data_IF_671847328888
#
_entry.id   IF_671847328888
#
_cell.length_a   1.000
_cell.length_b   1.000
_cell.length_c   1.000
_cell.angle_alpha   90.00
_cell.angle_beta   90.00
_cell.angle_gamma   90.00
#
_symmetry.space_group_name_H-M   'P 1'
#
loop_
_entity.id
_entity.type
_entity.pdbx_description
1 polymer ?
#
# COMPACT_ATOMS: atom_id res chain seq x y z
N UNK A 1 6.95 27.74 -29.23
CA UNK A 1 7.12 27.48 -28.16
C UNK A 1 5.86 26.98 -27.39
N UNK A 2 5.41 25.45 -27.04
CA UNK A 2 4.20 25.11 -26.92
C UNK A 2 4.59 25.50 -25.03
N UNK A 3 3.83 26.07 -23.88
CA UNK A 3 3.41 26.62 -22.90
C UNK A 3 2.14 25.88 -22.24
N UNK A 4 2.54 24.98 -21.33
CA UNK A 4 1.56 24.53 -20.44
C UNK A 4 1.55 25.04 -18.68
N UNK A 5 -0.04 25.74 -18.85
CA UNK A 5 -0.60 26.23 -17.63
C UNK A 5 -0.95 25.44 -16.47
N UNK A 6 -0.01 25.43 -15.67
CA UNK A 6 -0.43 24.58 -14.65
C UNK A 6 -0.78 25.54 -13.22
N UNK A 7 -1.80 24.83 -12.00
CA UNK A 7 -2.36 24.88 -11.29
C UNK A 7 -1.95 23.68 -10.27
N UNK A 8 -1.26 24.53 -9.21
CA UNK A 8 -0.58 23.50 -8.31
C UNK A 8 -1.58 23.11 -7.24
N UNK A 9 -1.89 22.31 -6.17
CA UNK A 9 -3.13 22.67 -5.23
C UNK A 9 -2.89 21.44 -4.33
N UNK A 10 -2.62 22.03 -2.87
CA UNK A 10 -1.91 21.14 -1.95
C UNK A 10 -0.51 21.97 -1.96
N UNK A 11 0.21 22.48 -0.86
CA UNK A 11 1.13 22.79 -0.92
C UNK A 11 1.85 22.56 0.34
N UNK A 12 1.40 21.37 0.62
CA UNK A 12 2.72 20.78 1.67
C UNK A 12 3.91 20.14 1.40
N UNK A 13 4.35 18.99 2.07
CA UNK A 13 5.91 18.52 1.71
C UNK A 13 5.95 18.20 0.04
N UNK A 14 5.22 17.67 -0.16
CA UNK A 14 5.47 16.78 -1.98
C UNK A 14 5.47 17.91 -2.89
N UNK A 15 4.11 19.02 -2.33
CA UNK A 15 3.14 20.13 -3.59
C UNK A 15 4.60 21.04 -3.50
N UNK A 16 5.13 21.79 -2.35
CA UNK A 16 6.07 22.79 -2.27
C UNK A 16 7.59 21.92 -3.06
N UNK A 17 7.67 21.14 -2.93
CA UNK A 17 9.00 20.28 -3.97
C UNK A 17 8.33 20.18 -5.59
N UNK A 18 7.19 19.73 -5.51
CA UNK A 18 6.80 20.21 -7.19
C UNK A 18 6.84 21.66 -7.34
N UNK A 19 7.02 22.54 -6.84
CA UNK A 19 7.09 24.13 -7.10
C UNK A 19 8.77 24.09 -7.59
N UNK A 20 9.44 23.18 -6.53
CA UNK A 20 10.82 23.69 -6.09
C UNK A 20 11.12 23.01 -7.73
N UNK A 21 10.79 21.76 -7.97
CA UNK A 21 11.47 21.06 -8.97
C UNK A 21 11.33 21.80 -10.68
N UNK A 22 9.95 22.21 -10.89
CA UNK A 22 9.37 23.62 -11.76
C UNK A 22 10.06 24.62 -11.93
N UNK A 23 10.17 25.74 -10.87
CA UNK A 23 11.33 26.41 -11.03
C UNK A 23 12.39 26.30 -11.21
N UNK A 24 13.14 24.89 -10.98
CA UNK A 24 14.70 24.66 -11.47
C UNK A 24 14.29 23.77 -12.72
N UNK A 25 13.78 23.21 -13.11
CA UNK A 25 13.69 22.97 -14.72
C UNK A 25 12.27 22.88 -15.61
N UNK A 26 12.04 24.52 -15.23
CA UNK A 26 10.68 25.19 -16.34
C UNK A 26 10.65 24.31 -17.79
N UNK A 27 11.85 23.71 -18.30
CA UNK A 27 11.74 22.87 -19.61
C UNK A 27 11.85 21.60 -19.17
N UNK A 28 10.13 21.04 -18.68
CA UNK A 28 10.82 19.69 -18.87
C UNK A 28 10.53 18.74 -19.94
N UNK A 29 10.50 19.19 -21.16
CA UNK A 29 10.71 18.99 -22.60
C UNK A 29 11.50 20.00 -23.30
N UNK A 30 12.21 19.29 -24.65
CA UNK A 30 13.03 20.64 -25.18
C UNK A 30 12.36 22.25 -25.38
N UNK A 31 10.95 21.31 -26.01
CA UNK A 31 10.04 22.98 -26.61
C UNK A 31 8.93 23.00 -25.85
N UNK A 32 8.90 22.64 -24.73
CA UNK A 32 7.72 22.65 -23.77
C UNK A 32 8.17 23.57 -22.68
N UNK A 33 7.49 24.82 -22.42
CA UNK A 33 7.63 25.61 -20.73
C UNK A 33 6.25 25.23 -19.99
N UNK A 34 6.60 24.79 -18.83
CA UNK A 34 5.96 24.90 -17.31
C UNK A 34 5.80 25.59 -17.01
N UNK A 35 4.78 26.60 -16.79
CA UNK A 35 4.21 27.63 -16.27
C UNK A 35 3.40 27.29 -14.97
N UNK A 36 3.40 28.11 -14.09
CA UNK A 36 2.71 28.06 -12.50
C UNK A 36 1.96 29.05 -12.95
N UNK A 37 0.77 29.09 -13.33
CA UNK A 37 -0.35 29.95 -13.50
C UNK A 37 -1.20 30.05 -12.05
N UNK A 38 -0.96 29.11 -11.01
CA UNK A 38 -1.56 29.11 -9.98
C UNK A 38 -1.32 28.50 -9.00
N UNK A 39 -1.39 28.76 -7.53
CA UNK A 39 -1.01 28.16 -6.42
C UNK A 39 -2.15 27.98 -5.44
N UNK A 40 -2.35 26.88 -4.55
CA UNK A 40 -3.26 26.99 -3.50
C UNK A 40 -2.96 25.63 -2.63
N UNK A 41 -3.57 26.52 -1.05
CA UNK A 41 -3.85 25.60 0.24
C UNK A 41 -4.31 26.08 0.83
N UNK A 42 -4.75 25.76 1.94
CA UNK A 42 -5.40 26.07 3.05
C UNK A 42 -5.02 26.97 4.50
N UNK A 43 -3.51 27.04 4.13
CA UNK A 43 -3.41 27.86 5.19
C UNK A 43 -2.16 28.92 4.10
N UNK A 44 -2.06 30.66 3.72
CA UNK A 44 -1.11 31.20 2.32
C UNK A 44 -0.06 31.80 3.67
N UNK A 45 0.02 32.05 4.96
CA UNK A 45 0.73 32.41 5.92
C UNK A 45 1.81 31.13 6.29
N UNK A 46 1.54 29.75 6.08
CA UNK A 46 2.45 29.02 6.66
C UNK A 46 3.91 29.01 5.58
N UNK A 47 4.71 29.15 6.22
CA UNK A 47 6.05 28.84 5.78
C UNK A 47 6.73 27.58 4.60
N UNK A 48 6.95 27.84 3.54
CA UNK A 48 7.31 26.94 2.52
C UNK A 48 8.82 26.93 1.70
N UNK A 49 9.40 26.28 1.29
CA UNK A 49 10.52 25.89 0.94
C UNK A 49 10.89 27.06 -0.59
N UNK A 50 10.11 27.77 -0.70
CA UNK A 50 9.95 28.80 -2.40
C UNK A 50 8.63 29.81 -1.65
N UNK A 51 9.34 30.91 -2.57
CA UNK A 51 8.77 32.00 -2.58
C UNK A 51 7.34 32.12 -2.84
N UNK A 52 5.96 32.51 -2.27
CA UNK A 52 4.85 31.89 -2.23
C UNK A 52 4.24 33.25 -3.37
N UNK A 53 5.01 34.37 -2.99
CA UNK A 53 4.20 36.20 -3.86
C UNK A 53 5.09 36.42 -5.30
N UNK A 54 5.75 35.28 -6.03
CA UNK A 54 6.11 34.83 -7.03
C UNK A 54 4.68 34.45 -8.24
N UNK A 55 3.37 34.06 -7.28
CA UNK A 55 2.20 32.95 -8.02
C UNK A 55 1.15 33.71 -7.63
N UNK A 56 0.28 33.70 -8.68
CA UNK A 56 -0.78 34.05 -8.09
C UNK A 56 -1.66 32.50 -7.07
N UNK A 57 -2.32 32.99 -5.76
CA UNK A 57 -3.02 32.61 -4.92
C UNK A 57 -4.20 32.76 -4.94
N UNK A 58 -5.13 31.12 -4.86
CA UNK A 58 -6.04 30.89 -5.37
C UNK A 58 -6.59 29.87 -4.04
N UNK A 59 -7.78 30.37 -3.21
CA UNK A 59 -8.55 29.98 -1.95
C UNK A 59 -9.54 29.21 -2.21
N UNK A 60 -9.61 29.10 -3.27
CA UNK A 60 -10.82 28.16 -3.56
C UNK A 60 -10.35 27.67 -5.15
N UNK A 61 -10.79 26.22 -5.85
CA UNK A 61 -10.58 25.92 -6.85
C UNK A 61 -11.16 26.25 -8.22
N UNK A 62 -12.47 26.84 -7.27
CA UNK A 62 -13.16 27.62 -8.38
C UNK A 62 -13.28 28.65 -9.30
N UNK A 63 -11.68 29.84 -8.88
CA UNK A 63 -11.42 30.72 -9.34
C UNK A 63 -10.58 29.98 -10.62
N UNK A 64 -10.50 28.85 -10.65
CA UNK A 64 -9.42 28.44 -11.72
C UNK A 64 -10.35 28.35 -12.96
N UNK A 65 -11.78 28.92 -13.35
CA UNK A 65 -12.28 29.18 -13.99
C UNK A 65 -11.62 30.35 -14.87
N UNK A 66 -11.29 31.58 -14.30
CA UNK A 66 -10.91 32.64 -14.80
C UNK A 66 -9.53 32.29 -15.36
N UNK A 67 -8.65 31.70 -14.32
CA UNK A 67 -7.43 31.11 -14.96
C UNK A 67 -7.14 30.00 -15.85
N UNK A 68 -8.28 29.48 -16.11
CA UNK A 68 -7.75 28.21 -17.14
C UNK A 68 -6.48 27.48 -17.30
N UNK A 69 -5.94 26.75 -16.34
CA UNK A 69 -5.48 26.17 -16.25
C UNK A 69 -5.38 24.55 -17.49
N UNK A 70 -4.64 24.31 -17.82
CA UNK A 70 -4.17 22.76 -18.54
C UNK A 70 -4.25 21.64 -17.94
N UNK A 71 -3.38 22.08 -16.99
CA UNK A 71 -3.47 20.76 -15.51
C UNK A 71 -3.50 21.12 -14.24
N UNK A 72 -4.07 20.36 -13.83
CA UNK A 72 -3.80 20.55 -12.04
C UNK A 72 -3.37 19.98 -11.76
N UNK A 73 -2.38 20.09 -10.40
CA UNK A 73 -1.67 19.34 -9.79
C UNK A 73 -2.40 19.15 -8.31
N UNK A 74 -2.67 18.03 -7.66
CA UNK A 74 -3.26 17.73 -6.53
C UNK A 74 -2.32 16.84 -5.48
N UNK A 75 -2.24 17.71 -4.41
CA UNK A 75 -1.50 16.97 -3.54
C UNK A 75 -1.88 17.21 -2.25
N UNK A 76 -3.08 17.08 -2.30
CA UNK A 76 -3.89 17.71 -0.70
C UNK A 76 -4.19 16.63 -0.04
N UNK A 77 -4.48 15.74 -0.59
CA UNK A 77 -4.41 13.65 -0.31
C UNK A 77 -6.08 14.21 0.40
N UNK A 78 -6.74 12.84 1.04
CA UNK A 78 -7.78 12.79 1.59
C UNK A 78 -9.38 12.40 0.63
N UNK A 79 -10.32 12.07 1.32
CA UNK A 79 -11.67 11.61 0.36
C UNK A 79 -12.90 12.73 0.76
N UNK A 80 -12.40 13.65 1.03
CA UNK A 80 -13.61 14.92 1.98
C UNK A 80 -14.49 15.19 0.60
N UNK A 81 -15.55 16.38 1.00
CA UNK A 81 -16.05 16.75 -0.17
C UNK A 81 -15.46 17.84 -1.11
N UNK A 82 -14.24 18.09 -0.19
CA UNK A 82 -13.50 19.43 -1.56
C UNK A 82 -12.89 18.71 -2.55
N UNK A 83 -12.45 17.96 -1.99
CA UNK A 83 -11.10 16.80 -3.37
C UNK A 83 -12.25 16.37 -3.80
N UNK A 84 -13.55 15.33 -3.90
CA UNK A 84 -14.52 15.34 -4.54
C UNK A 84 -14.79 16.06 -5.90
N UNK A 85 -15.39 16.86 -5.33
CA UNK A 85 -15.63 18.18 -6.03
C UNK A 85 -14.89 19.02 -6.80
N UNK A 86 -13.37 19.38 -6.38
CA UNK A 86 -12.33 19.16 -7.22
C UNK A 86 -12.48 18.08 -8.41
N UNK A 87 -12.09 17.19 -8.67
CA UNK A 87 -12.07 16.33 -9.44
C UNK A 87 -13.16 16.18 -10.40
N UNK A 88 -14.07 16.64 -9.86
CA UNK A 88 -15.85 17.07 -10.69
C UNK A 88 -15.53 18.63 -11.01
N UNK A 89 -14.92 19.12 -10.68
CA UNK A 89 -14.50 20.39 -10.94
C UNK A 89 -13.86 19.95 -12.66
N UNK A 90 -12.45 19.28 -12.24
CA UNK A 90 -11.69 18.68 -13.92
C UNK A 90 -12.44 18.58 -14.60
N UNK A 91 -13.38 17.29 -14.21
CA UNK A 91 -14.28 16.75 -15.30
C UNK A 91 -14.96 17.83 -16.25
N UNK A 92 -15.91 18.96 -15.47
CA UNK A 92 -16.65 19.46 -15.99
C UNK A 92 -16.16 20.59 -16.57
N UNK A 93 -14.87 21.33 -16.38
CA UNK A 93 -13.95 21.88 -17.34
C UNK A 93 -13.02 21.45 -18.47
N UNK A 94 -12.75 20.37 -18.50
CA UNK A 94 -12.43 19.61 -19.53
C UNK A 94 -10.14 19.95 -18.87
N UNK A 95 -9.96 19.94 -17.59
CA UNK A 95 -8.62 20.03 -17.46
C UNK A 95 -8.49 18.89 -16.82
N UNK A 96 -6.93 18.47 -17.29
CA UNK A 96 -6.36 17.75 -17.21
C UNK A 96 -5.52 17.58 -15.62
N UNK A 97 -5.54 16.03 -15.04
CA UNK A 97 -4.88 16.13 -13.64
C UNK A 97 -3.66 15.04 -13.36
N UNK A 98 -2.85 15.77 -12.43
CA UNK A 98 -2.31 14.94 -12.18
C UNK A 98 -2.60 15.02 -10.51
N UNK A 99 -2.26 13.47 -9.67
CA UNK A 99 -2.77 13.19 -8.20
C UNK A 99 -1.89 12.74 -7.24
N UNK A 100 -1.41 13.20 -6.17
CA UNK A 100 -0.65 11.99 -5.11
C UNK A 100 -1.85 11.46 -4.34
N UNK A 101 -3.21 11.99 -4.94
CA UNK A 101 -4.05 11.38 -3.89
C UNK A 101 -5.10 9.55 -3.77
N UNK A 102 -3.91 8.83 -3.25
CA UNK A 102 -4.47 7.39 -3.47
C UNK A 102 -5.82 6.97 -2.91
N UNK A 103 -6.21 7.38 -1.87
CA UNK A 103 -7.26 6.94 -1.28
C UNK A 103 -8.64 7.42 -2.17
N UNK A 104 -8.53 8.79 -2.45
CA UNK A 104 -10.14 8.92 -3.56
C UNK A 104 -9.68 8.30 -5.05
N UNK A 105 -8.82 8.16 -5.53
CA UNK A 105 -8.47 6.96 -6.52
C UNK A 105 -8.97 6.09 -6.35
N UNK A 106 -8.70 4.72 -4.75
CA UNK A 106 -9.05 3.91 -4.51
C UNK A 106 -10.85 3.51 -4.25
N UNK A 107 -11.07 4.61 -3.61
CA UNK A 107 -12.66 4.57 -2.99
C UNK A 107 -13.20 5.07 -3.61
N UNK A 108 -13.00 5.46 -5.26
CA UNK A 108 -13.93 6.06 -6.00
C UNK A 108 -13.74 5.96 -7.49
N UNK A 109 -12.81 4.94 -7.79
CA UNK A 109 -12.09 4.02 -9.09
C UNK A 109 -13.12 4.57 -10.14
N UNK A 110 -14.40 3.91 -10.55
CA UNK A 110 -15.28 4.12 -10.87
C UNK A 110 -15.78 5.32 -11.63
N UNK A 111 -15.86 6.15 -10.66
CA UNK A 111 -16.54 7.59 -11.19
C UNK A 111 -15.28 8.52 -11.93
N UNK A 112 -14.05 8.39 -11.06
CA UNK A 112 -12.54 9.07 -11.64
C UNK A 112 -12.01 8.63 -12.76
N UNK A 113 -11.81 7.11 -12.86
CA UNK A 113 -11.23 6.58 -14.08
C UNK A 113 -12.16 6.89 -15.61
N UNK A 114 -13.57 6.30 -15.17
CA UNK A 114 -14.49 6.27 -16.56
C UNK A 114 -14.56 7.85 -16.65
N UNK A 115 -14.36 8.74 -15.77
CA UNK A 115 -14.67 10.24 -16.33
C UNK A 115 -14.36 10.98 -17.19
N UNK A 116 -12.69 10.86 -16.31
CA UNK A 116 -11.50 10.73 -17.35
C UNK A 116 -11.37 10.74 -18.73
N UNK A 117 -11.88 8.93 -18.79
CA UNK A 117 -11.66 8.66 -19.78
C UNK A 117 -12.54 8.66 -20.64
N UNK A 118 -13.73 8.56 -20.42
CA UNK A 118 -15.17 9.66 -21.18
C UNK A 118 -15.01 10.60 -21.89
N UNK A 119 -13.86 11.53 -20.98
CA UNK A 119 -13.86 12.88 -22.09
C UNK A 119 -12.29 13.26 -22.59
N UNK A 120 -11.60 12.02 -22.34
CA UNK A 120 -10.02 12.03 -23.58
C UNK A 120 -9.71 12.73 -22.52
N UNK A 121 -9.68 12.56 -21.10
CA UNK A 121 -8.31 13.58 -20.23
C UNK A 121 -7.47 12.81 -19.68
N UNK A 122 -6.13 13.18 -19.44
CA UNK A 122 -5.07 12.85 -18.77
C UNK A 122 -5.53 12.67 -17.47
N UNK A 123 -5.13 11.44 -17.13
CA UNK A 123 -5.58 11.50 -15.22
C UNK A 123 -3.89 10.72 -14.99
N UNK A 124 -2.81 11.44 -14.19
CA UNK A 124 -1.96 11.08 -14.05
C UNK A 124 -1.45 10.56 -12.20
N UNK A 125 -0.93 9.81 -12.14
CA UNK A 125 -1.42 9.33 -10.71
C UNK A 125 -0.46 8.22 -10.17
N UNK A 126 1.09 8.53 -11.11
CA UNK A 126 2.34 7.38 -10.48
C UNK A 126 2.67 7.97 -8.98
N UNK A 127 2.64 9.57 -8.46
CA UNK A 127 3.00 9.68 -7.41
C UNK A 127 1.86 9.07 -5.86
N UNK A 128 0.85 8.81 -6.66
CA UNK A 128 -0.21 8.30 -6.08
C UNK A 128 0.39 7.01 -5.33
N UNK A 129 1.58 6.02 -6.05
CA UNK A 129 1.63 4.77 -5.68
C UNK A 129 2.83 4.57 -5.61
N UNK A 130 3.57 3.87 -4.41
CA UNK A 130 4.93 3.86 -3.80
C UNK A 130 5.61 5.30 -4.09
N UNK A 131 5.09 5.69 -4.16
CA UNK A 131 6.25 7.16 -3.78
C UNK A 131 7.26 7.39 -5.54
N UNK A 132 8.13 7.15 -5.27
CA UNK A 132 9.42 7.24 -6.40
C UNK A 132 9.49 6.00 -7.15
N UNK A 133 8.62 5.25 -6.78
CA UNK A 133 8.97 3.43 -7.68
C UNK A 133 8.41 3.86 -8.87
N UNK A 134 8.84 3.84 -9.95
CA UNK A 134 7.71 4.41 -11.28
C UNK A 134 6.87 2.58 -11.19
N UNK A 135 5.82 2.34 -10.34
CA UNK A 135 4.97 1.27 -10.88
C UNK A 135 4.05 1.44 -12.09
N UNK A 136 3.41 2.76 -11.68
CA UNK A 136 2.60 2.57 -12.87
C UNK A 136 2.63 2.40 -14.09
N UNK A 137 3.99 3.42 -14.52
CA UNK A 137 4.55 3.53 -15.86
C UNK A 137 5.04 1.54 -16.35
N UNK A 138 5.78 1.85 -15.47
CA UNK A 138 6.57 -0.10 -15.89
C UNK A 138 5.35 -0.78 -15.69
N UNK A 139 4.27 -0.91 -15.47
CA UNK A 139 3.63 -1.80 -15.58
C UNK A 139 2.85 -1.73 -16.36
N UNK A 140 2.75 -0.41 -17.32
CA UNK A 140 1.37 -0.24 -18.36
C UNK A 140 2.59 -0.25 -19.45
N UNK A 141 3.36 0.06 -19.66
CA UNK A 141 4.45 -0.08 -20.23
C UNK A 141 5.48 -1.37 -21.33
N UNK A 142 5.81 -1.44 -19.95
CA UNK A 142 6.47 -3.11 -19.98
C UNK A 142 6.42 -4.19 -19.56
N UNK A 143 5.17 -4.71 -18.79
CA UNK A 143 4.62 -5.40 -18.14
C UNK A 143 3.25 -5.97 -18.31
N UNK A 144 2.45 -4.89 -18.87
CA UNK A 144 0.90 -5.13 -18.94
C UNK A 144 0.90 -6.31 -20.60
N UNK A 145 2.08 -6.21 -21.31
CA UNK A 145 2.12 -7.04 -22.49
C UNK A 145 1.84 -8.51 -22.22
N UNK A 146 2.18 -8.99 -21.07
CA UNK A 146 2.25 -10.33 -20.08
C UNK A 146 1.26 -10.47 -19.48
N UNK A 147 0.95 -12.20 -19.36
CA UNK A 147 -0.08 -12.33 -18.34
C UNK A 147 0.42 -12.46 -16.86
N UNK A 148 0.23 -11.21 -15.96
CA UNK A 148 0.88 -11.31 -14.69
C UNK A 148 -0.21 -12.15 -13.55
N UNK A 149 0.24 -13.34 -13.06
CA UNK A 149 -0.20 -14.09 -12.02
C UNK A 149 -0.18 -13.59 -10.63
N UNK A 150 0.82 -12.86 -10.27
CA UNK A 150 0.70 -12.30 -8.92
C UNK A 150 1.77 -10.62 -8.53
N UNK A 151 1.39 -9.64 -7.65
CA UNK A 151 1.85 -8.86 -7.80
C UNK A 151 1.56 -9.09 -6.20
N UNK A 152 3.06 -8.78 -5.25
CA UNK A 152 3.15 -8.61 -3.89
C UNK A 152 4.21 -7.27 -3.56
N UNK A 153 4.34 -7.36 -2.05
CA UNK A 153 5.59 -6.38 -1.77
C UNK A 153 4.99 -5.73 -0.41
N UNK A 154 6.14 -4.77 -0.24
CA UNK A 154 5.91 -3.60 0.89
C UNK A 154 5.02 -2.39 0.24
N UNK A 155 4.17 -2.30 0.57
CA UNK A 155 3.62 -0.74 -0.15
C UNK A 155 2.82 0.35 1.27
N UNK A 156 4.01 0.19 2.02
CA UNK A 156 3.79 1.23 3.53
C UNK A 156 5.23 1.35 4.22
N UNK A 157 5.67 2.47 4.00
CA UNK A 157 7.23 2.76 4.66
C UNK A 157 6.92 2.82 6.05
N UNK A 158 5.79 3.23 6.56
CA UNK A 158 6.14 3.71 8.29
C UNK A 158 5.97 2.55 8.82
N UNK A 159 5.03 0.83 8.55
CA UNK A 159 5.28 0.09 9.24
C UNK A 159 6.28 -1.02 8.97
N UNK A 160 6.83 -0.66 7.49
CA UNK A 160 8.16 -1.30 7.55
C UNK A 160 8.96 -0.86 8.15
N UNK A 161 9.08 0.36 8.59
CA UNK A 161 10.16 1.20 9.42
C UNK A 161 10.07 0.76 11.14
N UNK A 162 8.57 0.63 11.50
CA UNK A 162 8.63 0.35 12.78
C UNK A 162 9.09 -1.23 12.83
N UNK A 163 8.44 -1.90 11.97
CA UNK A 163 8.81 -3.60 12.20
C UNK A 163 10.36 -3.60 11.93
N UNK A 164 10.53 -2.83 11.13
CA UNK A 164 12.39 -3.29 10.77
C UNK A 164 13.15 -2.49 12.19
N UNK A 165 12.82 -1.02 13.27
CA UNK A 165 12.95 -0.83 14.12
C UNK A 165 13.20 -1.74 15.50
N UNK A 166 12.00 -2.71 15.51
CA UNK A 166 11.63 -3.78 16.61
C UNK A 166 12.58 -4.64 15.92
N UNK A 167 12.98 -5.37 15.02
CA UNK A 167 14.08 -6.44 15.16
C UNK A 167 15.27 -5.60 15.29
N UNK A 168 15.50 -4.62 14.86
CA UNK A 168 17.27 -3.84 14.89
C UNK A 168 16.84 -3.29 16.67
N UNK A 169 16.23 -3.21 17.65
CA UNK A 169 16.26 -2.77 18.83
C UNK A 169 15.97 -3.47 19.83
N UNK A 170 15.13 -4.32 19.37
CA UNK A 170 14.72 -5.46 20.12
C UNK A 170 13.27 -5.17 21.66
N UNK A 171 12.64 -3.94 20.96
CA UNK A 171 11.93 -3.05 21.43
C UNK A 171 10.49 -3.37 21.20
N UNK A 172 9.47 -3.00 22.18
CA UNK A 172 7.75 -3.52 21.85
C UNK A 172 7.26 -2.44 20.86
N UNK A 173 6.39 -2.80 19.83
CA UNK A 173 5.76 -1.94 18.97
C UNK A 173 5.03 -1.06 19.57
N UNK A 174 5.25 -0.42 21.11
CA UNK A 174 4.26 0.79 20.98
C UNK A 174 5.40 1.41 21.82
N UNK A 175 6.89 1.52 21.60
CA UNK A 175 8.17 2.21 22.25
C UNK A 175 8.41 2.52 20.74
N UNK A 176 8.95 1.61 19.60
CA UNK A 176 9.12 1.72 18.98
C UNK A 176 8.19 3.02 17.95
N UNK A 177 6.74 2.51 17.57
CA UNK A 177 5.40 3.81 17.52
C UNK A 177 5.87 5.23 17.99
N UNK A 178 5.76 5.27 18.75
CA UNK A 178 6.84 6.51 20.16
C UNK A 178 7.98 7.64 19.41
N UNK A 179 8.88 6.15 19.18
CA UNK A 179 10.18 6.48 18.46
C UNK A 179 9.85 7.12 17.12
N UNK A 180 9.21 6.06 16.27
CA UNK A 180 8.88 6.60 14.63
C UNK A 180 8.17 7.98 14.69
N UNK A 181 7.12 8.38 15.12
CA UNK A 181 6.47 9.55 15.26
C UNK A 181 7.66 10.91 16.01
N UNK A 182 8.21 10.95 17.27
CA UNK A 182 9.25 11.55 17.24
C UNK A 182 9.90 12.10 16.33
N UNK A 183 10.31 11.09 15.60
CA UNK A 183 11.38 11.28 14.74
C UNK A 183 10.83 11.68 13.19
N UNK A 184 9.73 12.01 13.03
CA UNK A 184 9.00 12.34 11.90
C UNK A 184 8.92 11.00 10.72
N UNK A 185 8.77 10.19 11.39
CA UNK A 185 8.55 8.29 10.73
C UNK A 185 7.53 8.16 10.51
N UNK A 186 6.57 8.29 11.61
CA UNK A 186 5.01 8.42 11.43
C UNK A 186 4.59 9.81 11.82
N UNK A 187 3.45 9.60 11.72
CA UNK A 187 2.54 11.08 11.95
C UNK A 187 2.06 10.76 12.93
N UNK A 188 1.07 12.18 13.80
CA UNK A 188 0.82 11.61 14.95
C UNK A 188 -0.56 10.85 14.71
N UNK A 189 -1.31 10.82 13.47
CA UNK A 189 -2.33 10.17 13.37
C UNK A 189 -1.57 8.81 12.31
N UNK A 190 -1.05 8.23 12.41
CA UNK A 190 -1.02 6.90 12.00
C UNK A 190 -1.64 5.21 11.85
N UNK A 191 -2.61 5.78 12.36
CA UNK A 191 -3.62 4.78 12.27
C UNK A 191 -4.02 4.39 10.78
N UNK A 192 -4.47 5.11 9.54
CA UNK A 192 -4.49 4.52 8.32
C UNK A 192 -3.22 4.15 7.99
N UNK A 193 -1.87 4.03 8.56
CA UNK A 193 -1.04 3.35 8.05
C UNK A 193 -0.91 1.51 8.80
N UNK A 194 -0.93 1.93 10.03
CA UNK A 194 -1.04 0.86 11.03
C UNK A 194 -2.28 0.08 10.72
N UNK A 195 -3.03 0.18 10.63
CA UNK A 195 -4.24 -0.51 10.03
C UNK A 195 -3.93 -1.13 8.66
N UNK A 196 -2.83 -0.95 7.95
CA UNK A 196 -2.69 -1.08 6.38
C UNK A 196 -3.33 -0.86 5.51
N UNK A 197 -4.45 -0.08 5.88
CA UNK A 197 -5.80 1.23 4.83
C UNK A 197 -4.83 1.58 3.84
N UNK A 198 -3.45 2.40 4.00
CA UNK A 198 -3.05 2.91 3.13
C UNK A 198 -2.25 1.91 2.12
N UNK A 199 -1.59 0.90 2.42
CA UNK A 199 -1.14 0.21 2.20
C UNK A 199 -2.61 -0.73 0.60
N UNK A 200 -3.74 -0.73 1.62
CA UNK A 200 -4.47 -1.77 0.70
C UNK A 200 -5.36 -0.59 0.03
N UNK A 201 -5.15 0.96 -0.47
CA UNK A 201 -5.39 1.82 -1.43
C UNK A 201 -4.36 1.28 -2.38
N UNK A 202 -3.35 1.29 -1.79
CA UNK A 202 -2.12 1.22 -3.31
C UNK A 202 -2.58 -0.02 -3.88
N UNK A 203 -2.56 -1.13 -3.15
CA UNK A 203 -2.80 -2.45 -4.03
C UNK A 203 -4.23 -2.65 -4.54
N UNK A 204 -5.69 -1.78 -4.26
CA UNK A 204 -6.73 -1.27 -5.41
C UNK A 204 -6.10 -1.15 -6.60
N UNK A 205 -5.03 0.10 -6.70
CA UNK A 205 -5.02 0.96 -7.56
C UNK A 205 -3.93 -0.03 -8.68
N UNK A 206 -3.18 -0.63 -7.70
CA UNK A 206 -2.04 -1.42 -8.33
C UNK A 206 -2.56 -2.91 -9.16
N UNK A 207 -3.51 -3.23 -8.60
CA UNK A 207 -4.71 -4.42 -9.18
C UNK A 207 -5.14 -4.01 -10.25
N UNK A 208 -5.97 -3.04 -10.11
CA UNK A 208 -6.30 -2.47 -11.44
C UNK A 208 -5.86 -2.61 -12.84
N UNK A 209 -4.64 -2.38 -12.57
CA UNK A 209 -3.77 -1.68 -13.36
C UNK A 209 -3.02 -2.98 -14.13
N UNK A 210 -2.82 -4.04 -12.85
CA UNK A 210 -1.82 -5.36 -13.17
C UNK A 210 -2.65 -6.38 -13.73
N UNK A 211 -3.89 -6.20 -13.38
CA UNK A 211 -4.91 -7.31 -13.81
C UNK A 211 -5.55 -7.23 -14.91
N UNK A 212 -5.81 -5.83 -15.31
CA UNK A 212 -6.98 -5.29 -16.10
C UNK A 212 -8.40 -5.57 -15.61
N UNK A 213 -8.85 -5.65 -14.30
CA UNK A 213 -10.33 -5.91 -13.64
C UNK A 213 -10.38 -4.77 -12.77
N UNK A 214 -11.51 -4.26 -12.57
CA UNK A 214 -12.01 -3.91 -11.78
C UNK A 214 -12.08 -4.06 -10.16
N UNK A 215 -11.15 -3.83 -9.45
CA UNK A 215 -10.73 -4.31 -8.17
C UNK A 215 -11.59 -3.11 -7.21
N UNK A 216 -12.10 -3.32 -5.95
CA UNK A 216 -12.93 -2.39 -5.32
C UNK A 216 -12.21 -2.77 -4.05
N UNK A 217 -11.83 -1.36 -3.25
CA UNK A 217 -11.51 -1.29 -1.93
C UNK A 217 -12.18 -2.12 -0.74
N UNK A 218 -13.54 -1.64 -1.09
CA UNK A 218 -14.83 -2.85 -0.18
C UNK A 218 -14.60 -4.53 -0.69
N UNK A 219 -14.20 -4.67 -1.39
CA UNK A 219 -14.42 -6.25 -1.89
C UNK A 219 -12.88 -7.15 -1.06
N UNK A 220 -12.09 -5.80 -0.61
CA UNK A 220 -10.39 -6.38 -0.51
C UNK A 220 -10.16 -6.37 1.19
N UNK A 221 -9.21 -7.51 1.79
CA UNK A 221 -9.09 -7.14 3.30
C UNK A 221 -7.76 -6.96 3.38
N UNK A 222 -7.90 -6.02 4.67
CA UNK A 222 -6.43 -5.67 5.35
C UNK A 222 -6.92 -5.91 6.77
N UNK A 223 -5.46 -6.07 7.69
CA UNK A 223 -5.01 -6.44 8.98
C UNK A 223 -4.12 -5.50 9.01
N UNK A 224 -3.55 -4.70 9.78
CA UNK A 224 -2.57 -4.34 10.49
C UNK A 224 -1.68 -4.61 11.36
N UNK A 225 -0.69 -4.21 11.81
CA UNK A 225 0.42 -4.19 12.94
C UNK A 225 0.28 -4.19 14.58
N UNK A 226 -1.18 -3.45 14.35
CA UNK A 226 -1.22 -2.96 15.97
C UNK A 226 -0.72 -4.56 16.92
N UNK A 227 -1.51 -5.56 16.94
CA UNK A 227 -1.40 -6.48 17.78
C UNK A 227 -0.25 -7.79 17.19
N UNK A 228 0.91 -7.01 16.73
CA UNK A 228 2.39 -7.71 16.81
C UNK A 228 2.95 -7.43 17.52
N UNK A 229 3.75 -8.48 18.38
CA UNK A 229 4.48 -8.71 19.42
C UNK A 229 5.93 -9.21 19.39
N UNK A 230 7.05 -8.20 20.07
CA UNK A 230 8.46 -8.32 19.65
C UNK A 230 8.91 -10.08 19.73
N UNK A 231 7.99 -10.97 20.27
CA UNK A 231 7.90 -12.25 20.65
C UNK A 231 7.83 -13.05 19.29
N UNK A 232 6.64 -12.51 18.59
CA UNK A 232 6.55 -12.89 17.22
C UNK A 232 7.70 -13.01 16.16
N UNK A 233 8.23 -11.71 16.08
CA UNK A 233 9.49 -10.99 15.43
C UNK A 233 10.42 -12.41 15.54
N UNK A 234 10.85 -12.60 17.02
CA UNK A 234 12.15 -13.07 17.43
C UNK A 234 11.91 -14.53 16.79
N UNK A 235 10.70 -15.12 17.31
CA UNK A 235 10.34 -16.54 17.10
C UNK A 235 10.18 -17.28 15.46
N UNK A 236 10.23 -15.93 14.31
CA UNK A 236 9.70 -15.89 13.19
C UNK A 236 11.30 -16.01 12.74
N UNK A 237 12.22 -15.17 13.19
CA UNK A 237 13.57 -15.52 12.85
C UNK A 237 14.30 -16.67 13.28
N UNK A 238 13.88 -17.33 14.77
CA UNK A 238 14.20 -18.58 14.64
C UNK A 238 13.84 -19.75 13.73
N UNK A 239 13.11 -19.82 13.05
CA UNK A 239 11.98 -20.28 11.87
C UNK A 239 12.48 -20.04 10.27
N UNK A 240 13.51 -19.20 10.11
CA UNK A 240 13.82 -18.70 8.96
C UNK A 240 12.92 -17.83 8.52
N UNK A 241 12.28 -16.88 9.15
CA UNK A 241 10.90 -16.33 8.48
C UNK A 241 11.16 -15.02 9.04
N UNK A 242 11.13 -13.68 8.23
CA UNK A 242 11.18 -12.41 8.86
C UNK A 242 8.91 -11.95 8.51
N UNK A 243 8.84 -11.64 9.84
CA UNK A 243 7.10 -10.45 10.09
C UNK A 243 7.84 -9.53 8.84
N UNK A 244 6.92 -9.41 8.01
CA UNK A 244 6.32 -7.95 6.86
C UNK A 244 4.89 -7.73 6.88
N UNK A 245 4.36 -6.57 7.06
CA UNK A 245 3.22 -5.71 6.48
C UNK A 245 3.30 -6.26 4.57
N UNK A 246 2.74 -7.79 4.09
CA UNK A 246 2.44 -7.72 3.05
C UNK A 246 1.34 -7.59 2.28
N UNK A 247 1.22 -6.68 0.84
CA UNK A 247 0.67 -6.52 -0.12
C UNK A 247 0.46 -7.55 -1.42
N UNK A 248 -0.64 -8.25 -1.09
CA UNK A 248 -0.43 -9.34 -2.27
C UNK A 248 -1.76 -9.35 -3.10
N UNK A 249 -1.92 -9.35 -4.34
CA UNK A 249 -2.72 -10.13 -5.16
C UNK A 249 -2.24 -10.82 -6.07
N UNK A 250 -2.80 -12.26 -5.86
CA UNK A 250 -2.56 -13.24 -6.32
C UNK A 250 -3.90 -13.65 -7.50
N UNK A 251 -3.74 -14.07 -8.69
CA UNK A 251 -5.01 -14.97 -9.27
C UNK A 251 -4.72 -16.53 -9.50
N UNK A 252 -6.26 -16.51 -9.02
CA UNK A 252 -6.66 -17.85 -9.23
C UNK A 252 -7.10 -18.47 -10.48
N UNK A 253 -6.91 -18.87 -11.29
CA UNK A 253 -8.15 -18.95 -12.72
C UNK A 253 -8.65 -17.70 -12.97
N UNK A 254 -9.93 -17.54 -13.37
CA UNK A 254 -10.48 -16.66 -13.69
C UNK A 254 -10.97 -15.23 -11.95
N UNK A 255 -10.35 -16.38 -10.91
CA UNK A 255 -10.59 -15.16 -9.63
C UNK A 255 -9.37 -14.67 -9.09
N UNK A 256 -9.12 -14.02 -8.03
CA UNK A 256 -8.47 -13.23 -7.18
C UNK A 256 -8.60 -13.22 -5.78
N UNK A 257 -7.25 -13.68 -5.27
CA UNK A 257 -7.28 -13.32 -3.70
C UNK A 257 -6.21 -12.08 -3.92
N UNK A 258 -6.79 -11.45 -2.75
CA UNK A 258 -6.40 -10.16 -2.48
C UNK A 258 -6.46 -9.45 -1.08
N UNK A 259 -5.35 -9.58 -0.54
CA UNK A 259 -4.93 -9.03 1.14
C UNK A 259 -3.68 -7.84 0.91
N UNK A 260 -4.30 -7.38 2.31
CA UNK A 260 -2.75 -6.81 3.06
C UNK A 260 -2.90 -7.17 4.59
N UNK A 261 -1.87 -7.93 4.94
CA UNK A 261 -1.33 -8.78 6.36
C UNK A 261 -0.44 -8.41 7.06
N UNK A 262 -0.34 -8.33 8.17
CA UNK A 262 1.35 -9.00 8.64
C UNK A 262 1.23 -10.89 8.63
N UNK A 263 2.36 -10.72 7.35
CA UNK A 263 2.83 -11.92 7.16
C UNK A 263 4.04 -12.49 7.18
N UNK A 264 4.73 -13.68 7.84
CA UNK A 264 6.06 -14.31 7.66
C UNK A 264 6.15 -14.67 6.27
N UNK A 265 7.77 -14.21 5.87
CA UNK A 265 8.20 -14.11 4.48
C UNK A 265 9.62 -14.97 4.71
N UNK A 266 10.34 -15.93 3.90
CA UNK A 266 11.33 -16.33 3.87
C UNK A 266 12.16 -15.52 4.36
N UNK A 267 13.26 -15.56 5.52
CA UNK A 267 14.08 -14.47 5.73
C UNK A 267 15.67 -14.35 4.33
N UNK A 268 15.36 -14.97 3.62
CA UNK A 268 15.99 -15.16 2.21
C UNK A 268 15.75 -14.44 1.47
N UNK A 269 14.35 -14.18 1.44
CA UNK A 269 13.32 -13.10 0.39
C UNK A 269 13.77 -12.21 0.52
N UNK A 270 13.79 -11.00 -1.11
CA UNK A 270 13.69 -9.67 -1.41
C UNK A 270 13.00 -9.15 -0.47
N UNK A 271 11.59 -9.13 -0.14
CA UNK A 271 10.45 -8.59 0.84
C UNK A 271 11.21 -8.63 2.12
N UNK A 272 11.94 -9.99 3.01
CA UNK A 272 12.42 -9.49 3.85
C UNK A 272 13.87 -9.10 4.16
N UNK A 273 14.54 -8.85 3.01
CA UNK A 273 15.96 -7.40 3.26
C UNK A 273 15.32 -6.38 2.90
N UNK A 274 14.01 -6.34 2.50
CA UNK A 274 13.56 -4.41 2.30
C UNK A 274 12.93 -4.13 3.53
N UNK A 275 14.26 -2.75 4.43
CA UNK A 275 13.94 -2.36 5.39
C UNK A 275 13.88 -0.81 5.67
N UNK A 276 13.26 -0.64 6.73
CA UNK A 276 12.84 1.38 6.96
C UNK A 276 11.81 1.40 6.35
N UNK A 277 12.42 2.21 5.67
CA UNK A 277 10.94 3.23 4.88
C UNK A 277 11.21 2.91 3.26
N UNK A 278 11.83 2.10 3.07
CA UNK A 278 11.66 1.23 1.58
C UNK A 278 10.62 0.91 1.23
N UNK A 279 10.07 0.95 -0.20
CA UNK A 279 9.33 -0.21 -0.77
C UNK A 279 9.73 -0.90 -1.71
N UNK A 280 8.66 -2.14 -1.85
CA UNK A 280 9.20 -2.93 -2.80
C UNK A 280 7.66 -3.70 -3.25
N UNK A 281 7.76 -3.53 -4.66
CA UNK A 281 6.61 -4.58 -5.55
C UNK A 281 7.43 -5.50 -6.66
N UNK A 282 6.99 -6.74 -6.65
CA UNK A 282 6.88 -8.22 -7.23
C UNK A 282 5.83 -7.93 -7.69
N UNK A 283 6.39 -8.27 -9.16
CA UNK A 283 5.40 -8.82 -10.68
C UNK A 283 5.62 -10.44 -10.45
N UNK A 284 4.98 -11.23 -10.66
CA UNK A 284 5.22 -12.71 -11.27
C UNK A 284 4.20 -12.72 -12.35
N UNK A 285 5.23 -13.79 -13.96
CA UNK A 285 4.29 -13.71 -14.59
C UNK A 285 4.56 -14.90 -15.36
N UNK A 286 3.63 -15.33 -16.42
CA UNK A 286 4.05 -16.60 -17.32
C UNK A 286 5.23 -16.45 -18.37
N UNK A 287 5.45 -15.08 -18.41
CA UNK A 287 7.07 -15.31 -19.41
C UNK A 287 7.94 -14.67 -18.84
N UNK A 288 8.28 -13.59 -17.98
CA UNK A 288 9.03 -12.91 -16.92
C UNK A 288 9.53 -13.15 -15.41
N UNK A 289 9.06 -14.52 -15.10
CA UNK A 289 8.95 -15.22 -13.79
C UNK A 289 8.81 -14.21 -12.91
N UNK A 290 9.90 -13.52 -12.68
CA UNK A 290 9.76 -12.77 -11.49
C UNK A 290 10.73 -11.28 -11.88
N UNK A 291 10.04 -9.65 -11.13
CA UNK A 291 10.70 -8.45 -11.68
C UNK A 291 10.04 -7.55 -10.67
N UNK A 292 10.90 -7.21 -9.79
CA UNK A 292 10.87 -6.41 -8.70
C UNK A 292 11.26 -5.04 -8.75
N UNK A 293 10.73 -4.24 -8.43
CA UNK A 293 11.22 -2.88 -8.33
C UNK A 293 11.51 -2.30 -6.33
N UNK A 294 11.93 -1.48 -6.46
CA UNK A 294 12.80 -0.87 -5.05
C UNK A 294 12.79 0.36 -4.66
N UNK A 295 12.79 0.81 -3.91
CA UNK A 295 12.58 2.47 -3.96
C UNK A 295 11.58 3.10 -2.30
N UNK A 296 12.09 4.30 -2.45
CA UNK A 296 11.21 4.98 -1.19
C UNK A 296 10.15 5.10 -1.29
N UNK A 297 9.35 4.70 -0.87
CA UNK A 297 7.61 4.81 -0.90
C UNK A 297 7.23 5.76 -1.19
N UNK A 298 7.60 7.00 0.09
CA UNK A 298 7.50 8.38 0.13
C UNK A 298 8.56 9.67 0.26
N UNK A 299 8.32 10.82 1.07
CA UNK A 299 9.35 11.76 0.79
C UNK A 299 8.81 13.26 -0.33
N UNK A 300 9.24 14.09 -0.10
CA UNK A 300 8.88 15.44 -0.66
C UNK A 300 9.37 15.11 -2.08
N UNK A 301 11.00 15.39 -2.36
CA UNK A 301 11.61 14.84 -3.53
C UNK A 301 11.18 13.61 -4.46
N UNK A 302 11.37 12.34 -3.72
CA UNK A 302 10.73 11.22 -4.26
C UNK A 302 9.34 10.94 -5.18
N UNK A 303 8.27 11.49 -4.26
CA UNK A 303 6.96 12.05 -4.64
C UNK A 303 6.67 12.87 -5.75
N UNK A 304 7.38 14.45 -5.49
CA UNK A 304 7.46 15.43 -6.56
C UNK A 304 8.27 14.91 -7.84
N UNK A 305 9.54 14.03 -7.57
CA UNK A 305 9.90 13.27 -8.78
C UNK A 305 9.04 12.68 -9.81
N UNK A 306 7.80 11.66 -9.23
CA UNK A 306 6.76 10.80 -10.02
C UNK A 306 5.76 11.52 -10.49
N UNK A 307 5.62 12.73 -10.18
CA UNK A 307 4.48 14.03 -10.64
C UNK A 307 5.24 14.81 -11.78
N UNK A 308 6.36 15.40 -11.92
CA UNK A 308 7.31 15.89 -12.93
C UNK A 308 6.80 14.82 -14.06
N UNK A 309 7.28 13.34 -13.74
CA UNK A 309 7.37 12.11 -14.56
C UNK A 309 6.15 11.98 -15.48
N UNK A 310 5.15 12.55 -14.38
CA UNK A 310 3.70 12.51 -15.07
C UNK A 310 3.44 13.82 -15.83
N UNK A 311 4.07 15.18 -15.34
CA UNK A 311 4.06 16.13 -16.47
C UNK A 311 4.56 15.79 -18.07
N UNK A 312 5.87 15.15 -17.81
CA UNK A 312 6.37 14.45 -19.03
C UNK A 312 5.53 13.68 -20.14
N UNK A 313 4.96 12.75 -19.17
CA UNK A 313 3.46 12.10 -19.60
C UNK A 313 3.09 12.80 -20.53
N UNK A 314 1.99 13.89 -19.53
CA UNK A 314 0.74 14.54 -20.07
C UNK A 314 1.43 15.22 -20.92
N UNK A 315 2.65 16.16 -21.50
CA UNK A 315 3.00 16.42 -22.84
C UNK A 315 3.06 15.76 -23.86
N UNK A 316 3.51 14.79 -23.61
CA UNK A 316 3.97 13.68 -24.91
C UNK A 316 2.30 12.77 -25.13
N UNK A 317 1.50 13.14 -24.15
CA UNK A 317 -0.63 12.60 -24.43
C UNK A 317 -0.54 12.40 -25.75
N UNK A 318 -0.78 12.00 -26.38
CA UNK A 318 -1.35 11.93 -27.72
C UNK A 318 -3.03 11.01 -27.42
N UNK A 319 -4.05 11.60 -27.96
CA UNK A 319 -5.69 11.38 -27.62
C UNK A 319 -5.64 9.64 -27.73
N UNK A 320 -4.74 9.44 -28.80
CA UNK A 320 -5.08 8.16 -29.63
C UNK A 320 -4.18 7.05 -29.08
N UNK A 321 -3.10 7.57 -28.41
CA UNK A 321 -1.97 6.71 -27.52
C UNK A 321 -2.46 5.83 -25.82
N UNK A 322 -3.39 4.61 -26.22
CA UNK A 322 -3.68 4.25 -24.97
C UNK A 322 -3.00 4.18 -23.57
N UNK A 323 -3.52 4.90 -22.88
CA UNK A 323 -3.14 5.00 -21.33
C UNK A 323 -3.87 4.08 -20.96
N UNK A 324 -3.34 3.25 -19.51
CA UNK A 324 -4.73 2.26 -18.65
C UNK A 324 -6.38 3.04 -18.39
N UNK A 325 -6.35 3.93 -17.93
CA UNK A 325 -7.29 4.45 -17.97
C UNK A 325 -8.31 4.99 -19.41
N UNK A 326 -7.93 4.54 -20.29
CA UNK A 326 -8.77 4.81 -21.33
C UNK A 326 -9.25 2.85 -21.59
N UNK A 327 -8.60 1.85 -21.10
CA UNK A 327 -9.00 0.66 -20.74
C UNK A 327 -10.29 0.44 -19.81
N UNK A 328 -10.22 1.05 -18.83
CA UNK A 328 -11.04 1.19 -17.56
C UNK A 328 -12.48 0.95 -17.44
N UNK A 329 -13.37 2.00 -18.49
CA UNK A 329 -14.66 1.84 -18.42
C UNK A 329 -14.80 0.06 -19.48
N UNK A 330 -14.25 -0.24 -20.06
CA UNK A 330 -14.60 -1.51 -20.66
C UNK A 330 -13.88 -2.74 -19.79
N UNK A 331 -13.22 -2.66 -18.56
CA UNK A 331 -12.86 -3.32 -17.79
C UNK A 331 -14.13 -4.52 -16.82
N UNK A 332 -13.88 -5.30 -16.59
CA UNK A 332 -14.95 -6.37 -16.31
C UNK A 332 -14.25 -6.16 -14.43
N UNK A 333 -15.42 -6.37 -13.83
CA UNK A 333 -15.27 -6.59 -12.18
C UNK A 333 -14.53 -7.86 -11.03
N UNK A 334 -13.53 -7.60 -10.84
CA UNK A 334 -13.26 -8.55 -10.58
C UNK A 334 -13.89 -9.52 -9.15
N UNK A 335 -13.34 -11.03 -9.43
CA UNK A 335 -14.55 -11.98 -9.04
C UNK A 335 -13.34 -12.62 -8.20
N UNK A 336 -13.67 -12.62 -6.59
CA UNK A 336 -12.45 -13.14 -6.11
C UNK A 336 -12.85 -14.51 -5.12
N UNK A 337 -11.61 -15.00 -4.58
CA UNK A 337 -11.86 -16.35 -3.93
C UNK A 337 -11.88 -16.25 -2.41
N UNK A 338 -12.48 -16.64 -1.85
CA UNK A 338 -12.92 -16.69 -0.18
C UNK A 338 -11.55 -16.75 0.48
N UNK A 339 -11.40 -16.07 1.17
CA UNK A 339 -9.85 -16.64 1.82
C UNK A 339 -9.89 -17.64 2.88
N UNK A 340 -10.71 -18.64 3.15
CA UNK A 340 -10.87 -19.50 2.73
C UNK A 340 -10.32 -20.47 2.52
N UNK A 341 -10.46 -20.04 1.24
CA UNK A 341 -9.93 -21.47 0.66
C UNK A 341 -8.37 -21.39 -0.23
N UNK A 342 -7.95 -19.94 0.22
CA UNK A 342 -6.37 -20.00 0.14
C UNK A 342 -5.77 -20.81 1.12
N UNK A 343 -4.90 -21.98 0.84
CA UNK A 343 -4.25 -23.30 1.58
C UNK A 343 -2.82 -22.61 1.43
N UNK A 344 -2.12 -22.19 3.20
CA UNK A 344 -0.61 -21.73 3.60
C UNK A 344 -0.92 -22.70 4.70
N UNK A 345 0.65 -22.19 5.21
CA UNK A 345 0.64 -22.80 6.65
C UNK A 345 0.60 -21.50 7.40
N UNK A 346 0.42 -21.63 8.42
CA UNK A 346 0.14 -20.47 9.98
C UNK A 346 0.92 -20.97 11.19
N UNK A 347 1.69 -19.47 11.16
CA UNK A 347 1.90 -19.28 12.79
C UNK A 347 0.94 -19.28 13.96
N UNK A 348 0.55 -20.01 15.03
CA UNK A 348 -0.21 -19.43 16.12
C UNK A 348 0.91 -19.58 17.48
N UNK A 349 0.29 -18.33 17.89
CA UNK A 349 0.95 -18.36 19.49
C UNK A 349 -0.17 -17.84 20.29
N UNK A 350 0.13 -18.37 21.33
CA UNK A 350 -0.83 -18.18 22.71
C UNK A 350 0.23 -18.55 23.94
N UNK A 351 -0.44 -18.02 24.91
CA UNK A 351 -0.29 -18.31 26.39
C UNK A 351 -1.04 -19.48 26.69
N UNK A 352 -0.80 -20.44 27.77
CA UNK A 352 -1.46 -21.53 28.37
C UNK A 352 -0.91 -21.34 29.57
N UNK A 353 -1.71 -22.57 30.40
CA UNK A 353 -1.01 -22.85 31.82
C UNK A 353 -0.66 -23.96 31.89
N UNK A 354 0.84 -23.72 32.29
CA UNK A 354 2.00 -24.97 32.32
C UNK A 354 1.74 -26.68 33.16
N UNK A 355 0.61 -27.19 32.60
CA UNK A 355 -0.51 -28.32 33.33
C UNK A 355 0.14 -29.38 32.19
N UNK A 356 0.43 -30.31 33.26
CA UNK A 356 -0.03 -31.53 32.40
C UNK A 356 -0.90 -31.57 31.61
N UNK A 357 -1.02 -32.26 30.26
CA UNK A 357 -2.22 -32.74 29.26
C UNK A 357 -2.61 -31.38 28.34
N UNK A 358 -2.10 -30.04 28.74
CA UNK A 358 -2.31 -28.90 27.71
C UNK A 358 -2.23 -29.42 26.54
N UNK A 359 -1.31 -29.69 26.43
CA UNK A 359 -0.39 -29.75 24.94
C UNK A 359 -1.23 -31.10 24.34
N UNK A 360 -1.40 -32.14 24.78
CA UNK A 360 -2.58 -33.06 24.18
C UNK A 360 -3.41 -32.63 23.84
N UNK A 361 -3.85 -31.77 24.81
CA UNK A 361 -5.58 -30.96 24.15
C UNK A 361 -5.70 -30.25 22.85
N UNK A 362 -4.40 -29.75 23.09
CA UNK A 362 -4.30 -28.56 22.00
C UNK A 362 -4.36 -29.39 20.65
N UNK A 363 -3.47 -30.48 20.66
CA UNK A 363 -2.78 -31.15 19.66
C UNK A 363 -4.38 -31.74 18.99
N UNK A 364 -4.93 -32.48 19.98
CA UNK A 364 -6.42 -33.33 19.56
C UNK A 364 -7.46 -31.59 19.17
N UNK A 365 -7.33 -30.80 19.28
CA UNK A 365 -7.98 -29.89 18.58
C UNK A 365 -7.75 -29.16 17.25
N UNK A 366 -6.77 -29.43 17.06
CA UNK A 366 -6.09 -29.44 15.38
C UNK A 366 -6.41 -30.61 14.87
N UNK A 367 -6.23 -31.93 15.44
CA UNK A 367 -6.71 -33.23 14.51
C UNK A 367 -8.01 -33.09 14.11
N UNK A 368 -8.99 -32.80 15.53
CA UNK A 368 -10.58 -32.70 14.93
C UNK A 368 -10.76 -31.94 13.90
N UNK A 369 -9.89 -30.90 13.28
CA UNK A 369 -10.08 -30.27 12.61
C UNK A 369 -9.72 -29.98 11.05
N UNK A 370 -8.60 -31.93 11.39
CA UNK A 370 -8.04 -32.55 10.11
C UNK A 370 -6.37 -31.75 9.78
N UNK A 371 -6.05 -30.66 10.85
CA UNK A 371 -4.80 -29.98 10.51
C UNK A 371 -4.12 -30.75 10.88
N UNK A 372 -2.69 -31.03 10.00
CA UNK A 372 -1.05 -31.06 10.63
C UNK A 372 -0.55 -30.32 11.39
N UNK A 373 -0.09 -30.34 12.40
CA UNK A 373 1.34 -29.33 13.18
C UNK A 373 2.50 -30.03 12.78
N UNK A 374 2.98 -28.85 12.00
CA UNK A 374 4.38 -28.95 11.27
C UNK A 374 5.32 -28.79 12.25
N UNK A 375 5.46 -27.95 13.61
CA UNK A 375 6.15 -27.71 14.50
C UNK A 375 5.29 -27.18 15.80
N UNK A 376 5.45 -27.66 16.96
CA UNK A 376 5.35 -27.13 18.04
C UNK A 376 6.74 -26.62 19.16
N UNK A 377 6.08 -25.51 19.56
CA UNK A 377 7.28 -24.90 20.30
C UNK A 377 6.70 -24.47 21.55
N UNK A 378 7.52 -25.16 22.94
CA UNK A 378 7.23 -24.69 24.02
C UNK A 378 8.05 -23.70 24.77
N UNK A 379 8.32 -22.04 24.92
CA UNK A 379 9.53 -21.37 25.42
C UNK A 379 9.56 -21.74 26.75
N UNK A 380 10.57 -22.35 27.29
CA UNK A 380 10.97 -23.05 28.65
C UNK A 380 10.84 -21.54 29.31
N UNK A 381 10.15 -21.31 30.26
CA UNK A 381 10.31 -20.22 31.32
C UNK A 381 10.25 -21.31 33.10
N UNK A 382 11.30 -21.52 33.75
CA UNK A 382 11.22 -22.00 34.77
C UNK A 382 10.92 -21.48 35.63
N UNK A 383 9.46 -22.49 35.92
CA UNK A 383 8.65 -22.15 37.04
C UNK A 383 7.84 -21.07 36.81
N UNK A 384 7.20 -20.74 35.28
CA UNK A 384 5.69 -19.92 35.18
C UNK A 384 4.82 -20.90 34.96
N UNK A 385 3.39 -20.20 35.69
CA UNK A 385 2.64 -21.23 35.51
C UNK A 385 1.77 -21.11 34.11
N UNK A 386 2.01 -19.57 33.64
CA UNK A 386 1.44 -19.90 32.32
C UNK A 386 2.48 -20.03 31.43
N UNK A 387 2.39 -20.39 30.45
CA UNK A 387 3.71 -20.38 29.23
C UNK A 387 3.13 -20.29 28.05
N UNK A 388 4.17 -19.43 27.04
CA UNK A 388 4.00 -18.99 25.61
C UNK A 388 4.16 -20.32 24.68
N UNK A 389 3.14 -21.27 23.93
CA UNK A 389 3.23 -22.15 22.95
C UNK A 389 3.20 -21.66 21.90
N UNK A 390 4.17 -22.30 20.70
CA UNK A 390 4.42 -21.83 18.99
C UNK A 390 3.89 -23.09 18.52
N UNK A 391 2.88 -22.71 17.42
CA UNK A 391 2.61 -23.43 16.95
C UNK A 391 2.71 -23.59 15.40
N UNK A 392 3.36 -24.29 14.60
CA UNK A 392 3.58 -24.39 12.86
C UNK A 392 2.52 -25.26 12.15
N UNK A 393 1.47 -24.96 11.44
CA UNK A 393 0.40 -25.83 10.57
C UNK A 393 1.39 -26.24 9.41
N UNK A 394 0.89 -27.33 8.83
CA UNK A 394 1.12 -27.80 7.39
C UNK A 394 -0.21 -26.48 6.70
N UNK A 395 -0.13 -26.75 5.06
CA UNK A 395 -0.75 -25.79 4.59
C UNK A 395 -2.26 -26.08 5.16
N UNK A 396 -3.26 -24.97 5.18
CA UNK A 396 -4.44 -25.47 5.39
C UNK A 396 -5.39 -24.08 5.26
N UNK A 397 -6.38 -24.42 5.24
CA UNK A 397 -7.49 -22.94 4.82
C UNK A 397 -7.48 -22.33 6.13
N UNK A 398 -7.75 -20.86 5.97
CA UNK A 398 -7.93 -20.38 6.87
C UNK A 398 -8.98 -20.57 8.21
N UNK A 399 -10.28 -20.90 7.15
CA UNK A 399 -11.35 -21.34 7.56
C UNK A 399 -11.06 -22.50 9.18
N UNK A 400 -10.50 -23.65 8.84
CA UNK A 400 -9.99 -24.55 9.72
C UNK A 400 -9.37 -24.10 10.75
N UNK A 401 -8.43 -23.04 10.51
CA UNK A 401 -7.08 -22.59 11.48
C UNK A 401 -8.23 -21.56 12.73
N UNK A 402 -9.10 -20.51 11.96
CA UNK A 402 -10.19 -19.54 12.93
C UNK A 402 -10.95 -20.98 13.53
N UNK A 403 -11.67 -22.00 13.20
CA UNK A 403 -12.44 -22.81 13.98
C UNK A 403 -11.65 -23.42 15.12
N UNK A 404 -10.40 -23.53 14.89
CA UNK A 404 -9.64 -24.30 16.24
C UNK A 404 -9.56 -23.12 17.27
N UNK A 405 -8.88 -21.48 16.55
CA UNK A 405 -9.12 -20.65 17.68
C UNK A 405 -9.85 -20.49 18.70
N UNK A 406 -11.35 -20.39 17.84
CA UNK A 406 -12.36 -20.40 18.17
C UNK A 406 -12.71 -21.66 19.62
N UNK A 407 -12.58 -22.71 19.12
CA UNK A 407 -12.51 -24.30 20.33
C UNK A 407 -11.33 -23.83 21.12
N UNK A 408 -10.26 -22.89 20.66
CA UNK A 408 -9.19 -22.92 22.02
C UNK A 408 -9.70 -21.26 23.10
N UNK A 409 -10.38 -20.34 22.35
CA UNK A 409 -10.34 -19.63 23.31
C UNK A 409 -11.90 -20.35 24.36
N UNK A 410 -12.29 -21.27 24.07
CA UNK A 410 -13.44 -22.19 25.06
C UNK A 410 -12.90 -22.60 26.44
N UNK A 411 -11.49 -22.50 25.95
CA UNK A 411 -10.65 -23.41 26.77
C UNK A 411 -10.47 -22.52 27.85
N UNK A 412 -9.97 -23.50 29.39
CA UNK A 412 -9.88 -22.76 30.84
C UNK A 412 -8.14 -22.71 31.00
N UNK A 413 -7.24 -22.99 29.94
CA UNK A 413 -6.81 -22.96 29.61
C UNK A 413 -5.43 -22.31 29.35
N UNK A 414 -6.57 -21.53 27.99
CA UNK A 414 -5.85 -20.02 27.42
C UNK A 414 -5.37 -19.35 28.25
N UNK A 415 -4.70 -18.26 28.23
CA UNK A 415 -4.81 -17.37 29.18
C UNK A 415 -4.27 -16.02 28.43
N UNK A 416 -4.03 -15.80 27.33
CA UNK A 416 -4.15 -14.75 26.50
C UNK A 416 -4.63 -14.96 24.98
N UNK A 417 -5.24 -14.11 24.42
CA UNK A 417 -4.92 -13.66 22.91
C UNK A 417 -4.19 -14.81 22.35
N UNK A 418 -4.84 -15.31 20.95
CA UNK A 418 -4.13 -16.24 19.90
C UNK A 418 -3.80 -15.28 19.37
N UNK A 419 -2.60 -14.79 18.62
CA UNK A 419 -1.63 -14.36 17.53
C UNK A 419 -1.81 -15.64 16.73
N UNK A 420 -2.25 -15.21 15.21
CA UNK A 420 -2.63 -16.06 13.70
C UNK A 420 -2.02 -14.93 12.97
N UNK A 421 -0.37 -15.89 12.21
CA UNK A 421 0.11 -15.44 11.56
C UNK A 421 0.12 -16.28 10.04
N UNK A 422 0.02 -15.68 9.32
CA UNK A 422 -0.05 -16.53 7.40
C UNK A 422 1.85 -16.32 6.98
N UNK A 423 2.04 -17.83 7.23
CA UNK A 423 3.45 -17.62 6.25
C UNK A 423 3.35 -18.01 4.50
N UNK A 424 4.23 -17.01 4.19
CA UNK A 424 3.99 -16.82 2.43
C UNK A 424 5.35 -17.86 1.68
N UNK A 425 5.63 -19.00 2.27
CA UNK A 425 7.02 -19.42 1.43
C UNK A 425 7.29 -19.30 0.24
N UNK A 426 6.27 -18.86 -0.77
CA UNK A 426 6.41 -18.82 -2.00
C UNK A 426 6.62 -17.14 -2.55
N UNK A 427 6.73 -16.35 -1.88
CA UNK A 427 6.95 -14.94 -2.19
C UNK A 427 8.61 -15.00 -1.69
N UNK A 428 9.17 -14.29 -2.86
CA UNK A 428 10.95 -14.30 -2.89
C UNK A 428 11.08 -14.38 -3.77
#
# INVERSE_FOLDING_TARGET
MNKIRIAILGLGVVGSHVVKLIEKNSYILENTKCEIVAIGAKNKKKKRIFNVSKYKWVNDFKSLNQIKPDLIIETIGGTGKYINDLYKFCLKNKISLITANKAQLAEKSDLFFEGFDKKNLFLGFEAAVLGAVPVVRTTEQSIHPSKINAIYGIFNGTTNYIISKMYENKISFKETLEQAINNGFAEQDSSADLSGRDAMHKLVLLSNISFGKKFKFSDMHYNGIENIKLIDLEQGLNLGYTLKLVSITERNKDKFFSSVAPCFVPDSSLIAKTNFEENVITFEGENFLKTSLVGKGAGGYPTATSIISDIKRFINHSPDKGVFIKKYSRMLKAKFVSQSQRIRPYYLRMSVLNKVGVLKSIAQLFSQKSISIKSIIQLNTSNEKVVPIIIISDPVGLKNITQVVDNLKKTNFLKNEISVIRIEENIG
#
